data_IF_179418431087
#
_entry.id   IF_179418431087
#
_cell.length_a   1.000
_cell.length_b   1.000
_cell.length_c   1.000
_cell.angle_alpha   90.00
_cell.angle_beta   90.00
_cell.angle_gamma   90.00
#
_symmetry.space_group_name_H-M   'P 1'
#
loop_
_entity.id
_entity.type
_entity.pdbx_description
1 polymer ?
#
# COMPACT_ATOMS: atom_id res chain seq x y z
N UNK A 1 -7.83 -19.68 2.07
CA UNK A 1 -9.50 -20.27 2.59
C UNK A 1 -10.64 -19.96 1.40
N UNK A 2 -10.57 -18.76 0.96
CA UNK A 2 -11.85 -18.65 -0.19
C UNK A 2 -11.22 -19.62 -1.39
N UNK A 3 -10.53 -18.62 -1.73
CA UNK A 3 -9.49 -19.66 -3.16
C UNK A 3 -9.36 -21.49 -2.55
N UNK A 4 -9.17 -21.97 -1.53
CA UNK A 4 -9.31 -23.30 -1.75
C UNK A 4 -10.71 -24.12 -1.45
N UNK A 5 -11.24 -23.20 -2.06
CA UNK A 5 -13.19 -23.48 -2.00
C UNK A 5 -13.41 -24.02 -0.80
N UNK A 6 -13.14 -23.38 0.09
CA UNK A 6 -13.87 -23.11 1.88
C UNK A 6 -14.64 -22.26 1.76
N UNK A 7 -15.60 -22.53 2.84
CA UNK A 7 -16.99 -21.48 2.83
C UNK A 7 -16.57 -20.29 4.30
N UNK A 8 -16.46 -19.66 3.77
CA UNK A 8 -15.44 -18.22 4.65
C UNK A 8 -16.50 -16.92 4.63
N UNK A 9 -16.78 -16.44 6.21
CA UNK A 9 -16.93 -15.72 6.40
C UNK A 9 -15.79 -14.55 6.64
N UNK A 10 -16.35 -13.49 6.52
CA UNK A 10 -15.65 -12.10 6.74
C UNK A 10 -16.47 -10.89 8.19
N UNK A 11 -15.93 -10.76 8.67
CA UNK A 11 -16.83 -9.88 10.25
C UNK A 11 -16.36 -8.73 9.88
N UNK A 12 -16.86 -7.63 9.84
CA UNK A 12 -15.93 -6.42 9.91
C UNK A 12 -17.00 -5.60 11.08
N UNK A 13 -16.88 -4.55 11.91
CA UNK A 13 -17.36 -3.83 12.76
C UNK A 13 -18.10 -2.47 11.95
N UNK A 14 -16.73 -2.03 11.15
CA UNK A 14 -17.17 -0.70 10.27
C UNK A 14 -18.92 -1.28 9.34
N UNK A 15 -19.25 -0.11 8.92
CA UNK A 15 -20.63 -0.50 7.84
C UNK A 15 -19.56 -0.64 6.87
N UNK A 16 -19.14 -0.66 6.36
CA UNK A 16 -18.47 -1.24 5.13
C UNK A 16 -16.64 -1.68 5.44
N UNK A 17 -15.89 -2.50 4.70
CA UNK A 17 -14.72 -2.90 4.62
C UNK A 17 -13.78 -1.75 4.90
N UNK A 18 -12.54 -1.75 5.37
CA UNK A 18 -11.71 -0.21 5.22
C UNK A 18 -12.23 1.16 5.90
N UNK A 19 -13.64 0.93 6.03
CA UNK A 19 -14.02 2.27 6.50
C UNK A 19 -13.82 2.64 8.17
N UNK A 20 -13.24 1.40 8.84
CA UNK A 20 -12.40 1.98 10.38
C UNK A 20 -10.26 1.69 10.00
N UNK A 21 -9.88 1.74 9.02
CA UNK A 21 -8.63 1.12 8.78
C UNK A 21 -7.39 2.68 8.57
N UNK A 22 -7.21 2.68 9.50
CA UNK A 22 -6.44 4.02 9.53
C UNK A 22 -5.19 3.41 9.24
N UNK A 23 -4.01 4.14 8.23
CA UNK A 23 -2.80 4.09 8.14
C UNK A 23 -2.03 5.45 7.60
N UNK A 24 -0.74 5.41 7.53
CA UNK A 24 0.30 6.70 6.95
C UNK A 24 0.09 6.22 5.30
N UNK A 25 -0.58 5.53 4.89
CA UNK A 25 -1.42 5.39 3.11
C UNK A 25 -0.05 4.78 2.36
N UNK A 26 1.01 4.19 2.90
CA UNK A 26 2.14 3.12 1.76
C UNK A 26 1.10 2.03 2.09
N UNK A 27 1.08 1.34 1.08
CA UNK A 27 0.68 0.27 0.89
C UNK A 27 2.54 -0.75 -0.14
N UNK A 28 2.91 -2.28 0.52
CA UNK A 28 4.06 -2.49 -0.09
C UNK A 28 3.67 -3.68 -0.92
N UNK A 29 4.23 -3.70 -2.54
CA UNK A 29 3.44 -4.57 -3.44
C UNK A 29 4.01 -6.18 -3.17
N UNK A 30 4.88 -6.20 -2.57
CA UNK A 30 6.15 -7.62 -2.89
C UNK A 30 4.66 -8.75 -2.42
N UNK A 31 4.26 -8.50 -1.70
CA UNK A 31 2.82 -9.67 -0.69
C UNK A 31 1.63 -9.79 -1.56
N UNK A 32 0.96 -8.34 -1.81
CA UNK A 32 0.03 -8.59 -2.69
C UNK A 32 -0.07 -8.82 -4.03
N UNK A 33 1.37 -8.60 -4.71
CA UNK A 33 1.45 -9.35 -6.19
C UNK A 33 1.37 -11.05 -5.51
N UNK A 34 2.47 -11.28 -4.96
CA UNK A 34 2.47 -12.58 -5.05
C UNK A 34 0.53 -13.49 -4.39
N UNK A 35 0.25 -12.86 -4.07
CA UNK A 35 -1.17 -13.66 -3.94
C UNK A 35 -2.69 -13.23 -4.94
N UNK A 36 -1.96 -11.79 -5.49
CA UNK A 36 -3.40 -11.01 -6.36
C UNK A 36 -2.17 -10.49 -7.14
N UNK A 37 -1.56 -11.44 -8.54
CA UNK A 37 -1.06 -10.73 -9.24
C UNK A 37 -1.72 -9.89 -10.00
N UNK A 38 -0.51 -8.72 -10.82
CA UNK A 38 -1.48 -7.76 -11.39
C UNK A 38 -2.21 -7.10 -10.75
N UNK A 39 -2.58 -6.62 -9.18
CA UNK A 39 -3.62 -6.11 -8.60
C UNK A 39 -3.95 -4.60 -8.59
N UNK A 40 -2.60 -3.70 -8.82
CA UNK A 40 -2.20 -2.41 -9.21
C UNK A 40 -3.27 -2.28 -10.39
N UNK A 41 -3.27 -3.07 -11.28
CA UNK A 41 -3.82 -2.88 -12.84
C UNK A 41 -5.57 -2.53 -12.36
N UNK A 42 -6.38 -3.13 -11.49
CA UNK A 42 -7.42 -2.93 -10.98
C UNK A 42 -8.02 -2.30 -9.54
N UNK A 43 -7.86 -2.80 -8.59
CA UNK A 43 -7.84 -1.66 -7.54
C UNK A 43 -7.40 -0.55 -7.33
N UNK A 44 -8.10 0.53 -6.47
CA UNK A 44 -8.40 1.78 -6.40
C UNK A 44 -6.95 2.31 -5.81
N UNK A 45 -5.21 1.90 -6.07
CA UNK A 45 -4.52 2.61 -6.01
C UNK A 45 -4.44 4.23 -6.24
N UNK A 46 -3.37 4.67 -5.18
CA UNK A 46 -3.19 6.68 -5.85
C UNK A 46 -1.86 6.52 -6.29
N UNK A 47 -0.55 6.45 -6.03
CA UNK A 47 0.27 7.10 -6.64
C UNK A 47 1.35 5.71 -6.69
N UNK A 48 2.12 5.08 -7.04
CA UNK A 48 3.60 4.70 -7.21
C UNK A 48 4.56 5.98 -6.10
N UNK A 49 5.05 5.03 -5.75
CA UNK A 49 6.10 5.40 -4.25
C UNK A 49 7.29 5.62 -5.26
N UNK A 50 8.27 6.70 -5.86
CA UNK A 50 9.57 6.10 -6.25
C UNK A 50 10.65 7.24 -5.72
N UNK A 51 10.49 7.93 -4.75
CA UNK A 51 11.00 8.29 -4.14
C UNK A 51 11.02 8.42 -2.41
N UNK A 52 11.83 8.28 -1.54
CA UNK A 52 11.85 7.92 -0.07
C UNK A 52 12.93 9.36 0.28
N UNK A 53 12.22 10.14 1.32
CA UNK A 53 12.48 11.08 2.29
C UNK A 53 12.75 10.82 3.49
N UNK A 54 13.90 10.90 3.88
CA UNK A 54 13.93 10.68 5.54
C UNK A 54 14.60 11.81 6.21
N UNK A 55 13.69 12.56 7.04
CA UNK A 55 14.62 13.94 7.64
C UNK A 55 14.73 13.83 8.94
N UNK A 56 16.19 14.33 9.62
CA UNK A 56 15.87 14.50 10.93
C UNK A 56 16.20 15.99 11.18
N UNK A 57 15.26 16.33 12.15
CA UNK A 57 14.73 17.50 12.00
C UNK A 57 15.14 17.99 13.28
N UNK A 58 15.73 19.18 13.87
CA UNK A 58 16.05 20.18 15.08
C UNK A 58 14.65 20.78 15.23
N UNK A 59 14.42 21.86 15.84
CA UNK A 59 13.44 23.00 16.17
C UNK A 59 13.72 23.94 15.03
N UNK A 60 14.82 24.50 14.22
CA UNK A 60 14.85 25.37 13.59
C UNK A 60 15.97 25.18 12.23
N UNK A 61 16.10 23.43 11.89
CA UNK A 61 17.17 22.71 10.99
C UNK A 61 16.64 21.56 10.67
N UNK A 62 17.00 21.03 9.43
CA UNK A 62 16.31 19.60 8.67
C UNK A 62 17.81 18.65 7.86
N UNK A 63 18.29 18.00 8.77
CA UNK A 63 19.13 16.57 7.24
C UNK A 63 18.29 15.94 6.95
N UNK A 64 18.48 15.90 5.32
CA UNK A 64 17.13 15.25 4.52
C UNK A 64 18.17 14.01 4.02
N UNK A 65 18.10 12.89 4.44
CA UNK A 65 18.42 11.62 3.26
C UNK A 65 17.38 11.58 2.03
N UNK A 66 17.97 11.67 1.00
CA UNK A 66 16.50 11.84 -0.46
C UNK A 66 16.82 10.36 -1.25
N UNK A 67 16.57 9.23 -1.35
CA UNK A 67 16.52 8.07 -2.29
C UNK A 67 15.55 8.18 -3.48
N UNK A 68 15.95 8.08 -4.82
CA UNK A 68 15.17 8.38 -6.07
C UNK A 68 15.88 6.73 -6.42
N UNK A 69 14.62 5.85 -7.04
CA UNK A 69 15.07 5.18 -7.91
C UNK A 69 14.40 5.24 -9.19
N UNK A 70 15.18 5.06 -10.68
CA UNK A 70 15.13 5.09 -11.42
C UNK A 70 15.43 3.26 -11.98
N UNK A 71 14.85 2.27 -11.70
CA UNK A 71 15.03 1.01 -12.03
C UNK A 71 13.68 0.62 -12.60
N UNK A 72 13.79 -0.74 -13.51
CA UNK A 72 12.24 -1.14 -14.25
C UNK A 72 11.62 -1.37 -13.39
N UNK A 73 10.31 -1.46 -14.12
CA UNK A 73 9.20 -1.26 -13.41
C UNK A 73 8.88 -3.03 -12.72
N UNK A 74 9.35 -3.81 -12.04
CA UNK A 74 9.14 -4.66 -11.54
C UNK A 74 8.03 -4.87 -9.99
N UNK A 75 6.91 -5.36 -10.75
CA UNK A 75 5.85 -5.05 -9.83
C UNK A 75 5.92 -5.10 -8.51
N UNK A 76 6.45 -6.84 -8.15
CA UNK A 76 6.66 -7.19 -6.64
C UNK A 76 7.82 -5.79 -5.78
N UNK A 77 8.53 -5.14 -6.69
CA UNK A 77 9.23 -4.25 -5.76
C UNK A 77 8.85 -2.96 -5.23
N UNK A 78 7.36 -2.73 -6.20
CA UNK A 78 6.86 -1.54 -6.26
C UNK A 78 6.30 -1.15 -4.93
N UNK A 79 5.54 -0.19 -3.99
CA UNK A 79 4.81 0.24 -3.29
C UNK A 79 3.87 1.61 -3.73
N UNK A 80 2.76 1.65 -3.15
CA UNK A 80 2.06 2.84 -3.55
C UNK A 80 1.50 3.33 -2.43
N UNK A 81 1.02 4.80 -2.76
CA UNK A 81 0.65 5.40 -1.52
C UNK A 81 -1.40 4.41 -1.95
N UNK A 82 -2.10 5.04 -1.02
CA UNK A 82 -3.53 3.91 -0.55
C UNK A 82 -4.33 5.12 0.37
N UNK A 83 -5.55 4.99 -0.05
CA UNK A 83 -6.71 5.16 0.79
C UNK A 83 -7.42 4.00 1.07
N UNK A 84 -7.29 3.48 2.63
CA UNK A 84 -7.55 2.40 2.89
C UNK A 84 -9.06 2.03 2.58
N UNK A 85 -10.34 3.25 3.06
CA UNK A 85 -11.40 3.37 2.67
C UNK A 85 -11.78 2.82 0.96
N UNK A 86 -11.05 3.76 -0.07
CA UNK A 86 -11.25 3.33 -1.08
C UNK A 86 -11.28 1.98 -1.19
N UNK A 87 -9.48 1.68 -0.98
CA UNK A 87 -8.68 0.15 -1.12
C UNK A 87 -9.96 -1.56 -1.16
N UNK A 88 -9.89 -1.39 0.46
CA UNK A 88 -10.53 -1.80 1.13
C UNK A 88 -11.88 -2.95 0.97
N UNK A 89 -13.02 -2.09 0.68
CA UNK A 89 -13.90 -2.67 0.17
C UNK A 89 -13.51 -3.99 -1.09
#
# INVERSE_FOLDING_TARGET
MARAGLDVLVIERGDSAGCKNMTGGRLYAHTLEAIIPGFAVSAPVERKVTREKISFLTEESAVTLDFHREQPDVPQHSSYTVLRNRLDP
#
